data_IF_087279971333
#
_entry.id   IF_087279971333
#
_cell.length_a   1.000
_cell.length_b   1.000
_cell.length_c   1.000
_cell.angle_alpha   90.00
_cell.angle_beta   90.00
_cell.angle_gamma   90.00
#
_symmetry.space_group_name_H-M   'P 1'
#
loop_
_entity.id
_entity.type
_entity.pdbx_description
1 polymer ?
#
# COMPACT_ATOMS: atom_id res chain seq x y z
N UNK A 1 4.97 18.77 -66.71
CA UNK A 1 3.74 18.98 -65.48
C UNK A 1 2.63 17.97 -65.31
N UNK A 2 3.07 16.67 -66.39
CA UNK A 2 2.00 15.66 -65.69
C UNK A 2 2.78 14.55 -64.56
N UNK A 3 4.06 14.90 -64.83
CA UNK A 3 4.76 14.18 -63.53
C UNK A 3 4.92 14.38 -62.03
N UNK A 4 4.32 15.63 -61.52
CA UNK A 4 4.23 16.21 -60.40
C UNK A 4 3.11 15.60 -59.74
N UNK A 5 2.41 15.25 -60.36
CA UNK A 5 0.80 14.41 -60.17
C UNK A 5 1.09 13.09 -59.42
N UNK A 6 1.95 11.84 -60.16
CA UNK A 6 2.54 10.44 -59.70
C UNK A 6 2.75 10.85 -58.58
N UNK A 7 3.65 11.28 -57.88
CA UNK A 7 4.88 11.26 -56.68
C UNK A 7 3.27 11.65 -55.60
N UNK A 8 2.05 12.71 -55.66
CA UNK A 8 1.59 12.65 -54.76
C UNK A 8 0.67 11.76 -54.07
N UNK A 9 0.66 10.69 -55.17
CA UNK A 9 -0.72 9.47 -54.99
C UNK A 9 -0.25 8.09 -54.01
N UNK A 10 1.43 8.33 -54.19
CA UNK A 10 2.17 6.79 -53.50
C UNK A 10 2.54 6.83 -51.67
N UNK A 11 1.70 7.89 -51.16
CA UNK A 11 1.96 8.48 -50.23
C UNK A 11 0.92 7.90 -48.74
N UNK A 12 -0.15 7.36 -49.41
CA UNK A 12 -1.20 7.53 -48.80
C UNK A 12 -2.22 6.08 -48.36
N UNK A 13 -0.81 4.91 -48.34
CA UNK A 13 -1.42 3.97 -47.78
C UNK A 13 -0.58 2.79 -46.58
N UNK A 14 -0.03 3.29 -45.94
CA UNK A 14 0.52 3.03 -45.09
C UNK A 14 0.71 2.79 -43.43
N UNK A 15 -0.30 3.35 -42.81
CA UNK A 15 -0.44 3.34 -41.13
C UNK A 15 -1.74 2.74 -40.84
N UNK A 16 -2.10 1.89 -41.24
CA UNK A 16 -3.01 0.79 -40.70
C UNK A 16 -2.54 -0.19 -40.03
N UNK A 17 -1.24 -0.28 -39.37
CA UNK A 17 -0.54 -1.77 -39.03
C UNK A 17 -0.09 -2.03 -37.57
N UNK A 18 -0.30 -0.34 -36.77
CA UNK A 18 0.28 -0.88 -35.57
C UNK A 18 -0.84 -0.25 -34.23
N UNK A 19 -1.67 -0.82 -34.15
CA UNK A 19 -2.79 -0.30 -32.95
C UNK A 19 -3.29 -1.83 -32.50
N UNK A 20 -2.23 -3.03 -32.42
CA UNK A 20 -2.86 -4.03 -31.74
C UNK A 20 -1.84 -5.02 -30.89
N UNK A 21 -0.87 -4.19 -30.04
CA UNK A 21 -0.54 -4.95 -29.14
C UNK A 21 -1.35 -4.84 -28.08
N UNK A 22 -1.48 -5.85 -27.26
CA UNK A 22 -2.40 -5.90 -25.91
C UNK A 22 -1.83 -5.04 -25.06
N UNK A 23 -2.54 -4.33 -24.15
CA UNK A 23 -2.04 -3.57 -23.03
C UNK A 23 -1.43 -4.51 -21.76
N UNK A 24 -0.33 -4.11 -21.71
CA UNK A 24 -0.02 -4.90 -20.35
C UNK A 24 -0.83 -4.34 -19.44
N UNK A 25 -2.10 -4.86 -18.43
CA UNK A 25 -2.91 -4.55 -17.93
C UNK A 25 -1.90 -4.16 -16.45
N UNK A 26 -1.52 -2.76 -15.99
CA UNK A 26 -0.97 -2.48 -15.12
C UNK A 26 -1.52 -2.61 -13.63
N UNK A 27 -1.12 -3.56 -13.33
CA UNK A 27 -1.74 -3.70 -11.66
C UNK A 27 -2.61 -2.06 -11.34
N UNK A 28 -3.77 -2.27 -10.90
CA UNK A 28 -4.24 -0.90 -10.23
C UNK A 28 -3.83 -0.99 -9.08
N UNK A 29 -3.09 0.25 -9.08
CA UNK A 29 -2.52 1.19 -8.09
C UNK A 29 -3.65 1.55 -7.41
N UNK A 30 -4.09 0.50 -5.60
CA UNK A 30 -5.28 1.52 -5.42
C UNK A 30 -5.14 2.96 -5.11
N UNK A 31 -6.26 3.76 -5.20
CA UNK A 31 -6.16 5.09 -4.88
C UNK A 31 -5.62 5.18 -3.73
N UNK A 32 -5.37 6.42 -3.15
CA UNK A 32 -5.34 7.05 -1.96
C UNK A 32 -6.46 6.60 -1.18
N UNK A 33 -7.24 6.86 -1.65
CA UNK A 33 -8.61 6.77 -1.21
C UNK A 33 -8.93 5.12 -0.93
N UNK A 34 -8.53 4.21 -1.51
CA UNK A 34 -8.33 3.19 -0.48
C UNK A 34 -7.75 2.81 0.02
N UNK A 35 -6.71 3.27 0.36
CA UNK A 35 -5.34 2.81 1.42
C UNK A 35 -6.02 3.75 2.46
N UNK A 36 -6.47 4.93 2.25
CA UNK A 36 -7.25 5.45 3.88
C UNK A 36 -8.09 4.84 4.45
N UNK A 37 -8.99 3.92 3.26
CA UNK A 37 -10.37 2.99 3.33
C UNK A 37 -9.84 2.11 4.37
N UNK A 38 -8.68 1.47 4.17
CA UNK A 38 -8.00 0.18 4.70
C UNK A 38 -7.52 0.82 6.27
N UNK A 39 -7.02 1.78 6.54
CA UNK A 39 -7.15 2.20 8.04
C UNK A 39 -8.28 2.55 8.67
N UNK A 40 -9.42 2.50 8.02
CA UNK A 40 -10.24 3.63 8.63
C UNK A 40 -11.43 1.69 9.53
N UNK A 41 -10.63 0.74 8.61
CA UNK A 41 -11.76 -0.47 8.94
C UNK A 41 -10.65 -1.39 9.80
N UNK A 42 -9.17 -1.08 9.76
CA UNK A 42 -8.07 -1.52 10.81
C UNK A 42 -8.23 -0.95 11.85
N UNK A 43 -9.53 -1.30 12.96
CA UNK A 43 -9.67 -1.30 14.61
C UNK A 43 -8.46 -1.58 15.16
N UNK A 44 -8.48 -0.98 15.94
CA UNK A 44 -6.80 -1.25 16.19
C UNK A 44 -6.27 -2.78 16.88
N UNK A 45 -6.33 -4.04 16.57
CA UNK A 45 -5.81 -5.29 16.89
C UNK A 45 -4.36 -5.55 15.72
N UNK A 46 -3.92 -4.54 15.27
CA UNK A 46 -2.65 -4.96 14.91
C UNK A 46 -1.88 -4.53 16.04
N UNK A 47 -2.24 -4.00 17.25
CA UNK A 47 -1.67 -4.32 18.54
C UNK A 47 -1.17 -4.88 19.76
N UNK A 48 -2.57 -6.09 19.48
CA UNK A 48 -2.83 -7.29 20.07
C UNK A 48 -2.02 -8.61 20.27
N UNK A 49 -1.31 -8.71 18.91
CA UNK A 49 -0.69 -10.04 18.90
C UNK A 49 1.11 -9.37 18.58
N UNK A 50 1.42 -8.27 18.78
CA UNK A 50 3.00 -7.71 18.48
C UNK A 50 2.91 -6.51 19.87
N UNK A 51 3.04 -7.25 20.82
CA UNK A 51 3.18 -6.49 22.19
C UNK A 51 5.34 -5.77 21.90
N UNK A 52 5.05 -4.32 21.74
CA UNK A 52 6.37 -3.55 21.38
C UNK A 52 7.39 -4.30 22.82
N UNK A 53 6.97 -4.71 23.32
CA UNK A 53 7.73 -5.49 24.91
C UNK A 53 7.29 -6.39 25.71
N UNK A 54 8.02 -7.33 25.90
CA UNK A 54 7.27 -8.23 26.76
C UNK A 54 8.58 -8.51 28.13
N UNK A 55 7.70 -8.73 29.05
CA UNK A 55 8.38 -8.38 30.56
C UNK A 55 7.96 -9.58 31.73
N UNK A 56 9.52 -10.62 30.94
CA UNK A 56 9.25 -11.30 31.75
C UNK A 56 9.92 -11.91 33.52
N UNK A 57 10.59 -10.74 34.07
CA UNK A 57 10.55 -10.45 34.74
C UNK A 57 9.74 -9.75 36.06
N UNK A 58 8.92 -8.84 35.26
CA UNK A 58 8.26 -8.26 35.55
C UNK A 58 7.14 -8.28 35.51
N UNK A 59 5.82 -7.60 35.22
CA UNK A 59 4.78 -7.14 34.62
C UNK A 59 4.84 -6.07 33.28
N UNK A 60 3.81 -5.72 33.22
CA UNK A 60 3.48 -4.89 31.78
C UNK A 60 2.81 -3.68 32.71
N UNK A 61 3.05 -2.34 32.31
CA UNK A 61 2.28 -1.18 32.46
C UNK A 61 2.65 0.05 32.36
N UNK A 62 1.75 0.38 31.24
CA UNK A 62 1.63 0.99 29.67
C UNK A 62 2.98 0.61 28.78
N UNK A 63 3.77 1.18 28.51
CA UNK A 63 5.22 0.96 27.91
C UNK A 63 5.90 -0.03 28.31
N UNK A 64 5.95 -0.18 29.30
CA UNK A 64 7.13 -0.43 30.31
C UNK A 64 7.11 -1.73 30.87
N UNK A 65 8.07 -1.98 31.11
CA UNK A 65 8.02 -3.42 32.46
C UNK A 65 8.60 -2.88 33.72
N UNK A 66 7.51 -3.55 35.26
CA UNK A 66 7.48 -3.03 36.53
C UNK A 66 8.50 -4.07 37.04
N UNK A 67 8.42 -4.18 38.16
CA UNK A 67 8.70 -5.28 39.08
C UNK A 67 7.03 -5.78 40.00
N UNK A 68 7.05 -6.79 39.86
CA UNK A 68 5.43 -7.69 39.87
C UNK A 68 4.69 -6.88 41.48
N UNK A 69 5.70 -6.57 42.48
CA UNK A 69 4.58 -6.14 43.56
C UNK A 69 4.69 -4.60 43.60
N UNK A 70 5.09 -3.56 42.58
CA UNK A 70 4.68 -2.50 42.33
C UNK A 70 3.50 -2.12 41.75
N UNK A 71 2.08 -1.30 41.82
CA UNK A 71 1.41 -0.84 41.71
C UNK A 71 1.06 0.18 40.33
N UNK A 72 0.25 -0.54 39.02
CA UNK A 72 0.63 0.36 38.29
C UNK A 72 -0.73 1.53 37.96
N UNK A 73 -0.45 2.82 37.75
CA UNK A 73 -1.15 4.04 37.78
C UNK A 73 -1.53 4.12 36.22
N UNK A 74 -0.88 3.25 35.00
CA UNK A 74 -0.78 3.64 33.54
C UNK A 74 -2.17 3.31 33.11
N UNK A 75 -2.64 3.49 31.64
CA UNK A 75 -3.46 2.87 31.37
C UNK A 75 -3.33 1.61 30.43
N UNK A 76 -3.87 0.82 29.98
CA UNK A 76 -3.00 -0.20 28.82
C UNK A 76 -2.16 0.90 27.97
N UNK A 77 -1.17 -0.19 27.57
CA UNK A 77 0.07 0.25 26.63
C UNK A 77 0.39 -1.40 25.74
N UNK A 78 1.40 -0.88 25.39
CA UNK A 78 2.08 -1.69 24.44
C UNK A 78 2.81 -2.98 24.89
N UNK A 79 3.09 -2.60 26.39
CA UNK A 79 3.82 -4.35 26.77
C UNK A 79 2.79 -5.22 27.52
N UNK A 80 3.38 -6.24 27.61
CA UNK A 80 2.84 -7.52 27.58
C UNK A 80 3.66 -8.15 28.83
N UNK A 81 2.92 -9.18 29.95
CA UNK A 81 3.74 -10.24 30.57
C UNK A 81 3.94 -11.18 29.25
#
# INVERSE_FOLDING_TARGET
MKSLFTALALALAASAAFADLPTPATPARPPLASLLALTDKAAPTLYADACCKRCSKGKACGDSCISRSKTCHKGQGCACD
#
